data_IF_314558881453
#
_entry.id   IF_314558881453
#
_cell.length_a   1.000
_cell.length_b   1.000
_cell.length_c   1.000
_cell.angle_alpha   90.00
_cell.angle_beta   90.00
_cell.angle_gamma   90.00
#
_symmetry.space_group_name_H-M   'P 1'
#
loop_
_entity.id
_entity.type
_entity.pdbx_description
1 polymer ?
#
# COMPACT_ATOMS: atom_id res chain seq x y z
N UNK A 1 12.52 10.18 -13.64
CA UNK A 1 11.93 9.91 -11.90
C UNK A 1 11.35 8.64 -12.37
N UNK A 2 9.81 8.65 -13.22
CA UNK A 2 9.36 7.24 -13.72
C UNK A 2 9.84 6.24 -14.56
N UNK A 3 10.15 5.69 -12.89
CA UNK A 3 11.18 4.53 -13.45
C UNK A 3 12.73 3.96 -13.78
N UNK A 4 12.94 5.48 -14.17
CA UNK A 4 14.53 5.35 -15.02
C UNK A 4 15.74 5.56 -13.58
N UNK A 5 15.38 5.62 -12.41
CA UNK A 5 16.36 5.27 -11.35
C UNK A 5 16.25 4.00 -10.21
N UNK A 6 15.66 3.44 -11.26
CA UNK A 6 15.55 1.63 -10.32
C UNK A 6 16.62 1.01 -10.03
N UNK A 7 17.43 0.95 -10.55
CA UNK A 7 19.26 0.49 -9.99
C UNK A 7 19.74 1.67 -9.45
N UNK A 8 18.95 2.36 -8.48
CA UNK A 8 19.67 3.47 -7.29
C UNK A 8 19.20 3.54 -6.43
N UNK A 9 18.39 2.56 -6.32
CA UNK A 9 17.92 1.70 -4.76
C UNK A 9 18.12 0.20 -4.51
N UNK A 10 19.53 0.24 -4.39
CA UNK A 10 20.12 -1.32 -4.20
C UNK A 10 19.97 -1.86 -2.79
N UNK A 11 19.35 -1.61 -1.68
CA UNK A 11 19.09 -1.43 -0.25
C UNK A 11 18.57 -3.11 0.02
N UNK A 12 18.72 -3.93 0.73
CA UNK A 12 18.08 -5.02 0.90
C UNK A 12 16.95 -4.80 1.97
N UNK A 13 15.96 -5.91 2.15
CA UNK A 13 14.85 -5.91 2.96
C UNK A 13 15.41 -5.31 4.81
N UNK A 14 16.12 -6.49 4.73
CA UNK A 14 16.87 -7.12 5.83
C UNK A 14 17.69 -5.59 6.61
N UNK A 15 17.12 -4.45 6.89
CA UNK A 15 17.65 -3.23 7.56
C UNK A 15 17.37 -2.96 8.70
N UNK A 16 17.37 -1.26 8.78
CA UNK A 16 16.88 -1.03 10.24
C UNK A 16 15.40 -1.47 10.23
N UNK A 17 14.82 -1.46 11.30
CA UNK A 17 13.38 -1.78 11.44
C UNK A 17 11.99 -0.73 10.90
N UNK A 18 13.04 -0.14 11.47
CA UNK A 18 12.40 1.67 10.74
C UNK A 18 12.15 2.59 9.40
N UNK A 19 13.12 1.28 8.58
CA UNK A 19 13.60 1.80 7.23
C UNK A 19 14.37 2.86 6.85
N UNK A 20 14.79 3.89 7.77
CA UNK A 20 15.92 4.65 7.59
C UNK A 20 16.42 4.83 6.59
N UNK A 21 17.19 3.63 6.49
CA UNK A 21 18.31 3.49 5.37
C UNK A 21 17.71 3.87 3.53
N UNK A 22 15.96 3.13 3.56
CA UNK A 22 15.77 3.46 2.49
C UNK A 22 15.43 4.99 2.67
N UNK A 23 14.64 5.41 3.44
CA UNK A 23 14.45 7.03 3.66
C UNK A 23 15.72 7.59 3.03
N UNK A 24 16.69 7.34 3.61
CA UNK A 24 17.84 7.91 3.48
C UNK A 24 18.10 8.00 1.71
N UNK A 25 18.16 6.58 0.93
CA UNK A 25 18.65 6.48 0.48
C UNK A 25 17.65 7.32 -1.19
N UNK A 26 16.38 7.22 -0.52
CA UNK A 26 15.43 8.31 -1.69
C UNK A 26 15.70 9.67 -1.18
N UNK A 27 15.85 10.00 0.07
CA UNK A 27 16.35 11.69 -0.18
C UNK A 27 17.61 11.71 -1.07
N UNK A 28 18.46 10.86 -0.89
CA UNK A 28 20.18 11.34 -1.41
C UNK A 28 19.96 11.06 -3.16
N UNK A 29 19.25 9.72 -3.64
CA UNK A 29 18.99 10.04 -4.86
C UNK A 29 18.34 11.47 -5.65
N UNK A 30 17.17 11.77 -4.52
CA UNK A 30 16.71 12.72 -5.20
C UNK A 30 17.27 14.61 -5.19
N UNK A 31 18.16 14.35 -3.90
CA UNK A 31 19.08 15.44 -4.12
C UNK A 31 19.98 15.48 -4.79
N UNK A 32 20.77 14.29 -5.22
CA UNK A 32 21.59 14.04 -6.29
C UNK A 32 21.26 14.18 -7.81
N UNK A 33 19.95 13.80 -8.08
CA UNK A 33 18.91 13.89 -9.57
C UNK A 33 19.10 15.54 -9.50
N UNK A 34 18.77 16.32 -8.41
CA UNK A 34 18.06 17.41 -8.78
C UNK A 34 19.59 18.34 -9.04
N UNK A 35 20.82 17.75 -8.43
CA UNK A 35 22.04 18.36 -8.94
C UNK A 35 22.82 18.24 -10.08
N UNK A 36 22.22 16.89 -10.89
CA UNK A 36 22.63 16.07 -12.42
C UNK A 36 21.95 17.15 -13.25
N UNK A 37 20.51 17.44 -12.89
CA UNK A 37 19.40 18.06 -13.71
C UNK A 37 19.66 19.63 -13.51
N UNK A 38 20.37 20.71 -12.90
CA UNK A 38 21.22 21.82 -12.28
C UNK A 38 22.47 22.00 -13.38
N UNK A 39 23.15 20.88 -13.96
CA UNK A 39 24.89 20.67 -14.49
C UNK A 39 25.63 20.66 -13.52
N UNK A 40 25.33 20.14 -12.14
CA UNK A 40 26.29 20.54 -11.21
C UNK A 40 26.95 18.51 -11.35
N UNK A 41 28.72 18.12 -10.76
CA UNK A 41 28.29 16.99 -10.70
C UNK A 41 28.52 16.31 -9.46
N UNK A 42 27.72 15.19 -9.16
CA UNK A 42 27.61 14.40 -7.94
C UNK A 42 28.98 14.45 -7.49
N UNK A 43 28.98 15.30 -5.65
CA UNK A 43 30.53 14.70 -5.08
C UNK A 43 30.97 15.75 -4.95
N UNK A 44 31.04 16.81 -6.20
CA UNK A 44 31.77 18.11 -6.60
C UNK A 44 31.29 19.25 -5.75
N UNK A 45 31.52 20.18 -4.51
CA UNK A 45 31.00 21.18 -3.72
C UNK A 45 30.51 21.42 -2.84
N UNK A 46 29.54 22.16 -2.73
CA UNK A 46 28.14 22.14 -1.66
C UNK A 46 26.57 21.61 -2.43
N UNK A 47 26.19 20.72 -1.87
CA UNK A 47 24.88 20.35 -2.47
C UNK A 47 24.36 21.23 -2.47
N UNK A 48 23.73 21.36 -4.32
CA UNK A 48 21.83 22.43 -4.83
C UNK A 48 21.05 21.91 -3.45
N UNK A 49 20.83 20.52 -3.22
CA UNK A 49 19.72 20.23 -2.64
C UNK A 49 20.71 19.53 -1.44
N UNK A 50 19.75 19.30 -0.66
CA UNK A 50 20.27 19.10 0.92
C UNK A 50 19.64 17.57 1.05
N UNK A 51 19.88 16.19 1.12
CA UNK A 51 19.04 14.81 1.18
C UNK A 51 18.54 15.59 2.49
N UNK A 52 18.58 15.00 3.60
CA UNK A 52 17.91 15.99 5.10
C UNK A 52 17.31 17.16 5.05
N UNK A 53 17.83 18.27 4.99
CA UNK A 53 17.53 19.88 5.27
C UNK A 53 16.39 20.55 4.29
N UNK A 54 16.34 19.54 3.00
CA UNK A 54 15.78 20.30 2.15
C UNK A 54 14.75 19.27 1.79
N UNK A 55 15.08 17.78 1.24
CA UNK A 55 14.18 16.51 0.64
C UNK A 55 13.83 16.10 1.94
N UNK A 56 14.02 15.37 3.16
CA UNK A 56 13.55 15.29 4.41
C UNK A 56 13.33 15.89 5.50
N UNK A 57 12.53 17.22 4.87
CA UNK A 57 12.23 18.66 5.73
C UNK A 57 11.28 18.17 6.27
N UNK A 58 10.54 18.47 7.74
CA UNK A 58 9.74 18.07 7.85
C UNK A 58 9.13 16.61 8.52
N UNK A 59 10.41 15.69 7.99
CA UNK A 59 9.56 14.16 8.37
C UNK A 59 11.25 13.14 9.07
N UNK A 60 10.10 12.53 9.85
CA UNK A 60 11.25 11.47 10.02
C UNK A 60 11.03 10.09 9.58
N UNK A 61 12.38 9.20 9.13
CA UNK A 61 12.32 7.92 8.77
C UNK A 61 10.77 7.04 9.51
N UNK A 62 10.76 7.50 10.73
CA UNK A 62 10.04 6.96 11.83
C UNK A 62 8.16 7.15 10.88
N UNK A 63 7.78 8.43 10.91
CA UNK A 63 6.63 8.60 9.75
C UNK A 63 6.61 8.71 8.18
N UNK A 64 7.47 8.58 7.68
CA UNK A 64 7.30 8.37 6.17
C UNK A 64 7.65 6.57 5.59
N UNK A 65 8.23 6.37 6.70
CA UNK A 65 8.54 4.67 5.76
C UNK A 65 7.05 4.01 6.31
N UNK A 66 6.30 4.26 7.44
CA UNK A 66 4.93 3.63 7.27
C UNK A 66 3.95 4.27 6.47
N UNK A 67 4.14 5.65 6.28
CA UNK A 67 3.20 6.29 5.10
C UNK A 67 3.82 5.39 3.60
N UNK A 68 4.93 5.57 3.33
CA UNK A 68 5.28 4.79 2.09
C UNK A 68 5.03 3.22 2.42
N UNK A 69 4.76 2.51 3.47
CA UNK A 69 4.11 0.66 3.45
C UNK A 69 2.51 1.05 3.33
N UNK A 70 1.83 2.14 3.78
CA UNK A 70 0.24 2.39 3.26
C UNK A 70 -0.15 2.23 1.99
N UNK A 71 0.88 3.43 1.21
CA UNK A 71 0.30 3.66 -0.55
C UNK A 71 1.22 2.78 -1.03
N UNK A 72 2.26 2.16 -0.40
CA UNK A 72 2.48 0.71 -1.61
C UNK A 72 1.37 -0.35 -1.44
N UNK A 73 0.90 -0.80 -0.10
CA UNK A 73 0.01 -1.66 0.38
C UNK A 73 -1.19 -1.34 -0.43
N UNK A 74 -2.06 -0.35 -0.15
CA UNK A 74 -3.44 0.30 -0.96
C UNK A 74 -3.33 0.29 -1.94
N UNK A 75 -2.27 0.76 -3.13
CA UNK A 75 -2.24 0.56 -4.19
C UNK A 75 -2.26 -0.72 -4.71
N UNK A 76 -0.96 -1.53 -4.40
CA UNK A 76 -1.64 -3.62 -4.59
C UNK A 76 -3.04 -3.84 -4.26
N UNK A 77 -3.85 -3.12 -3.37
CA UNK A 77 -5.04 -3.92 -2.87
C UNK A 77 -6.04 -3.30 -4.33
N UNK A 78 -5.61 -2.42 -4.91
CA UNK A 78 -6.69 -1.58 -5.55
C UNK A 78 -6.77 -1.49 -6.94
N UNK A 79 -5.33 -1.89 -7.54
CA UNK A 79 -4.64 -1.64 -8.74
C UNK A 79 -4.89 -3.32 -9.29
N UNK A 80 -4.07 -4.22 -8.70
CA UNK A 80 -4.07 -5.24 -8.62
C UNK A 80 -4.62 -6.22 -7.79
N UNK A 81 -4.96 -6.74 -6.57
CA UNK A 81 -5.77 -7.91 -5.89
C UNK A 81 -7.02 -7.83 -6.02
N UNK A 82 -7.85 -6.37 -5.87
CA UNK A 82 -9.24 -6.36 -6.10
C UNK A 82 -9.76 -6.28 -7.55
N UNK A 83 -8.98 -5.95 -8.82
CA UNK A 83 -9.49 -6.41 -10.19
C UNK A 83 -9.40 -7.72 -10.32
N UNK A 84 -7.94 -8.58 -10.04
CA UNK A 84 -8.24 -10.19 -10.12
C UNK A 84 -8.80 -10.69 -9.15
N UNK A 85 -9.54 -10.65 -7.94
CA UNK A 85 -10.27 -11.53 -7.61
C UNK A 85 -11.74 -11.37 -8.26
N UNK A 86 -11.97 -10.02 -8.25
CA UNK A 86 -13.32 -9.55 -9.02
C UNK A 86 -13.23 -10.29 -10.52
N UNK A 87 -12.14 -10.55 -11.34
CA UNK A 87 -11.97 -11.06 -12.33
C UNK A 87 -12.52 -12.80 -12.28
N UNK A 88 -11.86 -13.33 -11.36
CA UNK A 88 -11.93 -14.53 -10.95
C UNK A 88 -13.55 -14.70 -10.70
N UNK A 89 -13.74 -13.94 -9.58
CA UNK A 89 -15.62 -14.18 -8.54
C UNK A 89 -16.25 -14.20 -10.60
N UNK A 90 -16.11 -13.30 -11.41
CA UNK A 90 -16.93 -13.03 -12.82
C UNK A 90 -17.06 -14.23 -13.38
N UNK A 91 -16.13 -15.58 -13.57
CA UNK A 91 -15.30 -15.98 -14.49
C UNK A 91 -16.31 -17.36 -13.77
N UNK A 92 -16.17 -17.43 -12.12
CA UNK A 92 -16.76 -18.66 -11.82
C UNK A 92 -18.46 -17.95 -11.72
N UNK A 93 -19.12 -17.01 -11.51
CA UNK A 93 -19.97 -17.11 -11.62
C UNK A 93 -20.94 -17.37 -12.82
N UNK A 94 -20.01 -16.67 -14.15
CA UNK A 94 -20.28 -17.26 -15.55
C UNK A 94 -20.75 -18.76 -15.37
N UNK A 95 -19.22 -19.57 -15.34
CA UNK A 95 -19.15 -21.12 -14.62
C UNK A 95 -20.64 -21.63 -14.32
N UNK A 96 -20.93 -21.18 -13.14
CA UNK A 96 -22.06 -21.38 -12.53
C UNK A 96 -23.40 -21.28 -13.51
N UNK A 97 -23.50 -20.42 -14.03
CA UNK A 97 -24.85 -20.79 -14.64
C UNK A 97 -24.47 -21.83 -15.87
N UNK A 98 -23.51 -21.61 -16.73
CA UNK A 98 -23.38 -22.97 -17.85
C UNK A 98 -23.83 -24.05 -17.18
N UNK A 99 -23.43 -24.18 -16.10
CA UNK A 99 -23.50 -25.70 -15.37
C UNK A 99 -24.81 -26.19 -14.57
N UNK A 100 -25.71 -25.07 -14.54
CA UNK A 100 -26.42 -25.12 -13.97
C UNK A 100 -27.42 -26.27 -13.72
N UNK A 101 -27.47 -26.93 -14.99
CA UNK A 101 -28.50 -28.31 -15.08
C UNK A 101 -27.20 -29.42 -15.32
N UNK A 102 -26.20 -29.71 -15.09
CA UNK A 102 -25.01 -30.35 -14.82
C UNK A 102 -25.67 -31.51 -13.61
N UNK A 103 -26.12 -32.56 -12.84
CA UNK A 103 -26.08 -32.54 -11.93
C UNK A 103 -24.80 -33.64 -11.76
N UNK A 104 -24.49 -33.76 -11.06
CA UNK A 104 -23.08 -34.73 -10.10
C UNK A 104 -23.49 -35.32 -8.96
N UNK A 105 -22.51 -36.52 -8.27
CA UNK A 105 -22.76 -36.83 -7.13
C UNK A 105 -21.88 -35.76 -6.17
N UNK A 106 -22.80 -35.42 -4.84
CA UNK A 106 -22.22 -34.83 -4.22
C UNK A 106 -21.39 -35.40 -2.92
N UNK A 107 -20.52 -34.70 -2.51
CA UNK A 107 -19.42 -35.87 -1.47
C UNK A 107 -18.99 -35.20 -0.09
N UNK A 108 -19.81 -35.57 1.11
CA UNK A 108 -19.51 -35.09 1.92
C UNK A 108 -18.42 -36.10 3.19
N UNK A 109 -17.55 -35.49 3.79
CA UNK A 109 -16.09 -36.55 4.65
C UNK A 109 -15.97 -37.57 3.50
N UNK A 110 -15.99 -36.92 1.97
CA UNK A 110 -15.18 -37.55 1.16
C UNK A 110 -16.21 -38.72 0.47
N UNK A 111 -17.08 -39.19 0.75
CA UNK A 111 -18.12 -40.52 0.67
C UNK A 111 -18.88 -39.97 -0.27
N UNK A 112 -19.56 -40.60 -1.20
CA UNK A 112 -20.78 -40.31 -1.99
C UNK A 112 -22.28 -40.00 -1.24
N UNK A 113 -22.97 -38.68 -1.74
CA UNK A 113 -23.81 -38.39 -0.75
C UNK A 113 -24.91 -37.83 -1.93
N UNK A 114 -26.23 -37.23 -1.56
CA UNK A 114 -26.96 -36.59 -1.94
C UNK A 114 -26.80 -36.21 -3.54
N UNK A 115 -27.35 -36.10 -4.81
CA UNK A 115 -26.79 -34.86 -5.82
C UNK A 115 -27.19 -33.86 -5.90
N UNK A 116 -26.10 -32.79 -6.37
CA UNK A 116 -26.53 -31.35 -6.33
C UNK A 116 -26.44 -31.36 -7.84
N UNK A 117 -26.49 -29.78 -8.69
CA UNK A 117 -25.60 -29.54 -9.95
C UNK A 117 -24.46 -28.86 -9.89
N UNK A 118 -23.25 -29.20 -10.65
CA UNK A 118 -21.97 -28.39 -10.53
C UNK A 118 -22.00 -27.10 -10.58
N UNK A 119 -23.17 -26.53 -11.03
CA UNK A 119 -23.42 -25.06 -11.18
C UNK A 119 -23.89 -24.78 -9.39
N UNK A 120 -24.30 -25.40 -8.92
CA UNK A 120 -24.33 -25.06 -7.26
C UNK A 120 -23.20 -25.32 -6.52
N UNK A 121 -22.32 -26.50 -6.93
CA UNK A 121 -20.94 -26.35 -6.49
C UNK A 121 -20.32 -24.92 -6.61
N UNK A 122 -20.27 -24.65 -7.53
CA UNK A 122 -19.23 -23.66 -7.90
C UNK A 122 -19.85 -21.91 -7.31
N UNK A 123 -21.42 -22.35 -7.43
CA UNK A 123 -21.83 -20.87 -7.12
C UNK A 123 -21.34 -20.65 -5.61
N UNK A 124 -20.53 -21.89 -4.80
CA UNK A 124 -20.28 -21.93 -3.53
C UNK A 124 -19.17 -20.96 -3.51
N UNK A 125 -18.23 -21.48 -4.80
CA UNK A 125 -16.57 -20.61 -4.87
C UNK A 125 -16.74 -19.26 -4.70
N UNK A 126 -17.76 -18.90 -6.02
CA UNK A 126 -18.23 -17.38 -5.97
C UNK A 126 -18.74 -16.71 -4.80
N UNK A 127 -19.52 -17.15 -3.78
CA UNK A 127 -19.96 -15.90 -3.08
C UNK A 127 -18.97 -16.13 -1.79
N UNK A 128 -17.44 -17.05 -1.75
CA UNK A 128 -16.54 -17.03 -1.00
C UNK A 128 -15.72 -15.97 -1.72
N UNK A 129 -15.44 -15.58 -2.59
CA UNK A 129 -14.92 -14.65 -3.55
C UNK A 129 -15.70 -13.60 -2.95
N UNK A 130 -16.86 -13.15 -3.15
CA UNK A 130 -17.62 -11.96 -3.14
C UNK A 130 -17.65 -11.86 -1.76
N UNK A 131 -17.75 -12.18 -0.43
CA UNK A 131 -17.65 -11.98 0.71
C UNK A 131 -16.00 -11.51 1.07
N UNK A 132 -15.25 -12.59 0.74
CA UNK A 132 -13.76 -11.89 0.29
C UNK A 132 -13.22 -10.66 0.19
N UNK A 133 -14.04 -10.47 -1.06
CA UNK A 133 -13.95 -8.65 -1.80
C UNK A 133 -14.83 -7.88 -0.95
N UNK A 134 -15.82 -7.98 -0.22
CA UNK A 134 -16.40 -7.59 0.98
C UNK A 134 -15.61 -7.39 2.25
N UNK A 135 -15.05 -8.47 2.59
CA UNK A 135 -14.31 -8.33 3.87
C UNK A 135 -12.92 -6.86 3.64
N UNK A 136 -12.15 -7.93 2.11
CA UNK A 136 -11.03 -7.05 2.32
C UNK A 136 -11.53 -5.14 1.89
N UNK A 137 -12.52 -4.94 1.59
CA UNK A 137 -13.19 -3.44 0.70
C UNK A 137 -13.48 -2.47 2.26
N UNK A 138 -13.80 -3.35 3.28
CA UNK A 138 -14.20 -2.89 4.75
C UNK A 138 -12.78 -2.89 5.78
N UNK A 139 -11.49 -3.44 5.26
CA UNK A 139 -10.64 -2.69 5.93
C UNK A 139 -9.49 -1.17 5.34
N UNK A 140 -9.98 -1.15 3.76
CA UNK A 140 -9.21 0.31 3.27
C UNK A 140 -9.49 1.16 3.93
N UNK A 141 -10.50 1.39 4.56
CA UNK A 141 -10.87 3.08 5.45
C UNK A 141 -9.39 3.33 6.61
N UNK A 142 -9.07 2.04 7.15
CA UNK A 142 -7.91 2.43 8.11
C UNK A 142 -6.76 2.62 7.21
N UNK A 143 -6.42 1.61 6.44
CA UNK A 143 -5.26 1.39 5.51
C UNK A 143 -4.99 2.77 4.91
N UNK A 144 -5.84 4.09 4.57
CA UNK A 144 -5.72 4.64 4.06
C UNK A 144 -5.46 6.05 4.70
N UNK A 145 -5.47 5.98 6.53
CA UNK A 145 -4.61 6.59 7.20
C UNK A 145 -3.24 6.66 7.24
N UNK A 146 -2.43 7.65 7.03
CA UNK A 146 -1.04 7.75 7.01
C UNK A 146 -0.25 8.28 8.10
N UNK A 147 0.73 8.23 8.25
CA UNK A 147 1.47 8.52 9.78
C UNK A 147 2.13 9.87 9.71
N UNK A 148 2.61 10.18 8.63
CA UNK A 148 3.22 11.24 8.34
C UNK A 148 2.75 12.56 8.94
N UNK A 149 4.02 13.53 9.40
CA UNK A 149 3.52 14.61 10.24
C UNK A 149 3.37 14.28 11.54
N UNK A 150 3.63 13.06 11.96
CA UNK A 150 3.86 12.11 12.83
C UNK A 150 5.56 12.63 13.96
N UNK A 151 6.06 12.45 12.87
CA UNK A 151 7.63 12.73 13.35
C UNK A 151 8.06 11.54 13.61
N UNK A 152 9.65 11.60 14.78
CA UNK A 152 9.99 10.76 15.24
C UNK A 152 9.16 9.89 16.43
N UNK A 153 8.60 10.73 17.20
CA UNK A 153 7.86 9.69 18.53
C UNK A 153 6.06 9.89 17.99
N UNK A 154 5.27 10.46 17.23
CA UNK A 154 3.66 11.02 17.03
C UNK A 154 3.55 12.55 17.54
N UNK A 155 4.65 13.15 18.06
CA UNK A 155 4.13 14.25 18.55
C UNK A 155 3.89 15.72 17.53
N UNK A 156 4.63 15.28 16.10
CA UNK A 156 4.50 16.62 14.97
C UNK A 156 5.86 17.23 15.52
N UNK A 157 6.96 16.97 16.16
CA UNK A 157 7.71 18.32 16.94
C UNK A 157 8.72 18.61 15.58
N UNK A 158 8.71 19.44 15.25
CA UNK A 158 9.60 20.31 14.09
C UNK A 158 8.95 19.60 12.37
N UNK A 159 7.51 19.95 12.66
CA UNK A 159 6.55 19.84 11.56
C UNK A 159 6.00 21.09 11.79
N UNK A 160 5.65 22.32 10.82
CA UNK A 160 4.49 23.49 10.77
C UNK A 160 3.34 22.82 10.67
N UNK A 161 2.52 23.75 11.77
CA UNK A 161 0.69 23.29 11.97
C UNK A 161 0.38 23.38 10.80
N UNK A 162 -0.31 22.10 10.47
CA UNK A 162 -1.18 22.01 9.32
C UNK A 162 -0.54 20.79 8.23
N UNK A 163 0.80 20.70 8.35
CA UNK A 163 1.49 19.83 7.57
C UNK A 163 0.91 18.70 7.13
N UNK A 164 0.84 18.00 8.42
CA UNK A 164 -0.05 16.59 8.19
C UNK A 164 -0.78 16.37 7.23
N UNK A 165 -2.09 17.11 7.32
CA UNK A 165 -3.59 17.12 6.38
C UNK A 165 -2.80 17.68 5.07
N UNK A 166 -1.96 18.71 5.30
CA UNK A 166 -1.62 18.93 4.28
C UNK A 166 -0.90 18.01 2.65
N UNK A 167 -0.05 18.19 3.41
CA UNK A 167 0.75 16.27 2.70
C UNK A 167 0.16 14.99 1.98
N UNK A 168 -1.01 14.84 3.02
CA UNK A 168 -2.02 13.96 2.71
C UNK A 168 -3.06 14.34 1.76
N UNK A 169 -3.08 15.36 1.43
CA UNK A 169 -4.04 15.57 0.03
C UNK A 169 -3.43 15.64 -0.72
N UNK A 170 -1.96 16.29 -0.80
CA UNK A 170 -1.17 15.99 -2.00
C UNK A 170 -0.52 14.50 -2.34
N UNK A 171 -0.55 13.65 -1.37
CA UNK A 171 -0.60 12.24 -1.61
C UNK A 171 -1.84 11.87 -2.22
N UNK A 172 -2.74 12.06 -1.64
CA UNK A 172 -4.12 11.67 -2.48
C UNK A 172 -4.24 12.18 -3.78
N UNK A 173 -4.35 13.54 -3.70
CA UNK A 173 -3.98 13.96 -5.10
C UNK A 173 -3.49 13.18 -6.30
N UNK A 174 -2.35 13.20 -6.21
CA UNK A 174 -1.43 13.02 -6.60
C UNK A 174 -1.31 11.07 -7.03
N UNK A 175 -1.73 10.67 -6.26
CA UNK A 175 -2.52 9.02 -6.93
C UNK A 175 -3.91 8.64 -6.99
N UNK A 176 -4.75 9.87 -6.74
CA UNK A 176 -6.16 9.31 -6.95
C UNK A 176 -7.03 8.71 -5.94
N UNK A 177 -5.94 8.29 -4.92
CA UNK A 177 -6.44 7.44 -3.71
C UNK A 177 -6.89 8.47 -2.45
N UNK A 178 -7.61 7.87 -1.88
CA UNK A 178 -8.21 8.77 -0.71
C UNK A 178 -7.67 8.42 0.65
N UNK A 179 -6.41 8.95 0.62
CA UNK A 179 -5.72 8.95 2.04
C UNK A 179 -6.02 10.05 2.66
N UNK A 180 -5.64 9.98 3.59
CA UNK A 180 -5.92 10.83 4.97
C UNK A 180 -4.85 10.87 5.95
N UNK A 181 -4.80 11.85 6.69
CA UNK A 181 -3.61 12.09 7.81
C UNK A 181 -4.59 11.12 9.09
N UNK A 182 -4.13 10.01 9.85
CA UNK A 182 -4.06 9.62 10.72
C UNK A 182 -4.48 9.99 12.10
N UNK A 183 -5.98 10.06 12.65
CA UNK A 183 -6.46 10.29 13.40
C UNK A 183 -5.51 10.37 14.54
N UNK A 184 -4.56 9.53 15.18
CA UNK A 184 -3.51 9.13 16.02
C UNK A 184 -2.43 9.02 15.34
N UNK A 185 -1.35 9.83 15.79
CA UNK A 185 0.16 9.57 14.97
C UNK A 185 0.98 8.60 16.25
N UNK A 186 0.31 8.00 17.55
CA UNK A 186 0.96 7.37 18.20
C UNK A 186 0.79 5.74 17.68
N UNK A 187 -0.09 5.30 17.71
CA UNK A 187 -0.98 4.51 16.96
C UNK A 187 0.00 4.05 15.68
N UNK A 188 -0.28 5.46 14.61
CA UNK A 188 0.09 5.06 13.32
C UNK A 188 1.81 4.69 12.90
N UNK A 189 2.22 4.78 14.35
CA UNK A 189 3.99 4.42 14.60
C UNK A 189 4.28 3.50 14.94
N UNK A 190 3.48 3.23 16.56
CA UNK A 190 3.79 1.98 17.47
C UNK A 190 3.24 0.75 16.79
N UNK A 191 2.01 0.69 16.04
CA UNK A 191 1.72 -0.41 15.63
C UNK A 191 1.45 -0.50 13.68
N UNK A 192 1.00 -1.57 13.48
CA UNK A 192 0.99 -1.35 11.87
C UNK A 192 -0.68 -2.48 11.57
N UNK A 193 -1.62 -2.38 12.68
CA UNK A 193 -2.81 -3.01 12.80
C UNK A 193 -3.83 -2.92 11.58
N UNK A 194 -3.66 -1.57 10.93
CA UNK A 194 -4.03 -1.63 9.73
C UNK A 194 -3.68 -2.47 8.32
N UNK A 195 -2.16 -3.00 8.56
CA UNK A 195 -1.80 -3.98 7.74
C UNK A 195 -1.64 -5.16 8.13
N UNK A 196 -1.93 -5.61 9.53
CA UNK A 196 -2.27 -7.19 9.56
C UNK A 196 -3.98 -7.09 9.62
N UNK A 197 -4.58 -6.17 9.53
CA UNK A 197 -5.85 -7.07 8.83
C UNK A 197 -5.84 -6.65 8.15
N UNK A 198 -5.25 -6.20 6.44
CA UNK A 198 -5.40 -6.18 5.22
C UNK A 198 -4.91 -7.16 4.69
#
# INVERSE_FOLDING_TARGET
LAGQLKDEFPLVIWQTGSGTQSNMNVNEVVANRAQVLKGFNIGEGEPFIKANDDVNKSQSSNDTFPTAMHIAAYKMVIETTIPGVEKLHATLAAKAKEFKDVVKIGRTHLMDATPLTLGQEISGYAAQLSFGLKALKNTLAHLSEIALGGTAVGTGLNTPKGYDVKVAEYIAKFTNLPFVTAENKFEALAAHDAIVET
#
